data_IF_101627135044
#
_entry.id   IF_101627135044
#
_cell.length_a   1.000
_cell.length_b   1.000
_cell.length_c   1.000
_cell.angle_alpha   90.00
_cell.angle_beta   90.00
_cell.angle_gamma   90.00
#
_symmetry.space_group_name_H-M   'P 1'
#
loop_
_entity.id
_entity.type
_entity.pdbx_description
1 polymer ?
#
# COMPACT_ATOMS: atom_id res chain seq x y z
N UNK A 1 19.96 65.10 -47.79
CA UNK A 1 20.05 63.88 -47.68
C UNK A 1 19.62 63.39 -47.03
N UNK A 2 18.49 63.19 -46.39
CA UNK A 2 18.37 62.21 -45.14
C UNK A 2 17.89 61.08 -45.42
N UNK A 3 18.91 60.22 -44.74
CA UNK A 3 18.69 59.41 -44.97
C UNK A 3 18.22 58.16 -43.00
N UNK A 4 16.99 57.76 -43.51
CA UNK A 4 15.80 57.26 -42.52
C UNK A 4 16.54 55.76 -42.48
N UNK A 5 17.01 55.74 -41.30
CA UNK A 5 16.87 54.15 -40.84
C UNK A 5 15.99 53.96 -40.03
N UNK A 6 15.25 52.99 -40.65
CA UNK A 6 14.47 51.82 -40.59
C UNK A 6 14.72 50.71 -39.11
N UNK A 7 14.33 51.04 -38.40
CA UNK A 7 14.44 49.81 -37.20
C UNK A 7 13.79 49.17 -37.38
N UNK A 8 14.34 47.75 -37.38
CA UNK A 8 13.10 46.60 -37.64
C UNK A 8 13.17 45.92 -36.35
N UNK A 9 12.38 45.48 -35.51
CA UNK A 9 12.51 45.34 -34.35
C UNK A 9 11.73 44.01 -34.37
N UNK A 10 13.09 42.96 -34.36
CA UNK A 10 12.42 41.31 -34.52
C UNK A 10 11.88 40.94 -33.32
N UNK A 11 10.36 40.85 -32.99
CA UNK A 11 9.83 40.11 -31.95
C UNK A 11 9.82 38.63 -32.07
N UNK A 12 10.89 38.07 -30.62
CA UNK A 12 11.54 36.90 -30.67
C UNK A 12 9.95 36.16 -29.70
N UNK A 13 8.74 35.67 -30.71
CA UNK A 13 7.73 35.21 -29.98
C UNK A 13 8.32 33.95 -29.46
N UNK A 14 8.78 33.25 -28.32
CA UNK A 14 8.68 32.34 -27.73
C UNK A 14 7.80 31.23 -27.92
N UNK A 15 7.31 30.31 -28.04
CA UNK A 15 6.60 29.52 -28.37
C UNK A 15 6.64 28.59 -27.49
N UNK A 16 5.86 28.67 -26.26
CA UNK A 16 5.72 27.73 -25.10
C UNK A 16 4.75 26.97 -25.32
N UNK A 17 5.90 25.52 -26.29
CA UNK A 17 4.95 24.88 -26.36
C UNK A 17 4.56 23.49 -25.48
N UNK A 18 3.26 23.58 -24.91
CA UNK A 18 2.68 22.28 -23.83
C UNK A 18 3.76 21.50 -23.69
N UNK A 19 4.91 21.03 -22.81
CA UNK A 19 4.79 19.71 -22.10
C UNK A 19 3.71 19.01 -22.27
N UNK A 20 3.69 17.83 -22.69
CA UNK A 20 2.71 17.14 -22.66
C UNK A 20 2.85 16.46 -20.71
N UNK A 21 1.67 16.38 -19.76
CA UNK A 21 2.36 16.48 -18.55
C UNK A 21 2.57 14.73 -18.91
N UNK A 22 3.73 13.99 -17.98
CA UNK A 22 4.03 12.33 -18.70
C UNK A 22 2.94 11.62 -17.81
N UNK A 23 2.32 10.87 -18.08
CA UNK A 23 1.32 10.01 -17.73
C UNK A 23 2.34 9.33 -16.43
N UNK A 24 1.96 8.95 -15.24
CA UNK A 24 3.04 8.14 -14.40
C UNK A 24 2.09 6.74 -14.23
N UNK A 25 3.18 6.13 -13.91
CA UNK A 25 2.88 4.54 -14.14
C UNK A 25 2.79 4.03 -12.52
N UNK A 26 1.67 4.10 -11.42
CA UNK A 26 1.22 3.47 -10.41
C UNK A 26 1.04 2.04 -10.08
N UNK A 27 2.19 1.22 -9.32
CA UNK A 27 1.71 -0.16 -8.94
C UNK A 27 1.65 -0.70 -7.91
N UNK A 28 0.77 -1.69 -7.88
CA UNK A 28 0.46 -2.39 -6.48
C UNK A 28 -0.02 -3.59 -6.42
N UNK A 29 -0.03 -4.64 -5.14
CA UNK A 29 -0.52 -5.84 -5.74
C UNK A 29 -1.78 -5.99 -5.00
N UNK A 30 -2.74 -6.10 -6.27
CA UNK A 30 -4.06 -6.16 -5.91
C UNK A 30 -4.42 -7.69 -5.37
N UNK A 31 -3.55 -8.49 -4.32
CA UNK A 31 -4.16 -9.46 -3.44
C UNK A 31 -3.89 -9.04 -1.77
N UNK A 32 -4.70 -8.24 -1.26
CA UNK A 32 -4.60 -7.13 -0.30
C UNK A 32 -6.03 -6.25 0.02
N UNK A 33 -7.21 -7.12 0.16
CA UNK A 33 -8.23 -6.51 0.57
C UNK A 33 -8.21 -6.40 2.03
N UNK A 34 -9.22 -5.38 2.19
CA UNK A 34 -9.74 -4.46 1.41
C UNK A 34 -8.61 -2.79 0.95
N UNK A 35 -7.66 -2.87 0.80
CA UNK A 35 -6.70 -1.94 0.68
C UNK A 35 -6.61 -2.23 -0.88
N UNK A 36 -5.87 -3.29 -1.78
CA UNK A 36 -5.96 -3.10 -2.68
C UNK A 36 -6.44 -4.43 -2.93
N UNK A 37 -7.51 -4.77 -4.22
CA UNK A 37 -7.61 -5.55 -4.52
C UNK A 37 -8.01 -5.81 -6.00
N UNK A 38 -8.49 -6.70 -6.69
CA UNK A 38 -9.37 -7.09 -7.78
C UNK A 38 -11.02 -7.13 -7.60
N UNK A 39 -11.72 -6.40 -8.46
CA UNK A 39 -12.99 -6.86 -8.65
C UNK A 39 -13.43 -8.05 -9.59
N UNK A 40 -14.40 -8.53 -9.77
CA UNK A 40 -14.84 -9.75 -10.31
C UNK A 40 -14.31 -9.10 -12.39
N UNK A 41 -14.09 -8.28 -12.37
CA UNK A 41 -14.27 -7.46 -13.55
C UNK A 41 -12.98 -7.22 -13.90
N UNK A 42 -11.94 -7.94 -13.16
CA UNK A 42 -10.04 -7.62 -13.20
C UNK A 42 -10.29 -6.24 -12.75
N UNK A 43 -10.85 -5.35 -12.22
CA UNK A 43 -10.58 -3.96 -11.71
C UNK A 43 -9.70 -3.49 -10.75
N UNK A 44 -8.83 -2.68 -10.39
CA UNK A 44 -8.21 -2.68 -9.21
C UNK A 44 -8.97 -1.61 -8.35
N UNK A 45 -9.32 -2.04 -7.22
CA UNK A 45 -10.24 -1.29 -6.12
C UNK A 45 -9.99 -1.25 -4.89
N UNK A 46 -10.76 -0.83 -3.92
CA UNK A 46 -9.42 -0.87 -2.67
C UNK A 46 -9.31 1.15 -1.83
N UNK A 47 -9.17 1.14 -0.48
CA UNK A 47 -8.69 2.15 0.07
C UNK A 47 -7.45 3.09 -0.49
N UNK A 48 -6.24 2.20 -1.32
CA UNK A 48 -5.13 2.89 -1.16
C UNK A 48 -5.66 3.14 -2.89
N UNK A 49 -5.93 2.55 -3.50
CA UNK A 49 -6.36 2.41 -4.74
C UNK A 49 -7.63 4.04 -5.03
N UNK A 50 -8.18 4.12 -3.99
CA UNK A 50 -9.29 5.00 -4.46
C UNK A 50 -7.97 6.36 -3.97
N UNK A 51 -6.85 6.18 -2.49
CA UNK A 51 -6.65 6.83 -2.10
C UNK A 51 -5.77 7.89 -2.86
N UNK A 52 -4.72 7.17 -3.63
CA UNK A 52 -3.99 7.98 -4.82
C UNK A 52 -4.70 8.23 -6.28
N UNK A 53 -5.65 7.85 -6.48
CA UNK A 53 -6.35 8.62 -7.31
C UNK A 53 -7.39 9.94 -6.99
N UNK A 54 -7.56 10.02 -5.85
CA UNK A 54 -7.77 11.63 -4.94
C UNK A 54 -6.53 12.05 -4.70
N UNK A 55 -5.25 11.63 -4.39
CA UNK A 55 -4.04 12.12 -4.57
C UNK A 55 -3.90 13.29 -5.93
N UNK A 56 -3.69 12.05 -6.85
CA UNK A 56 -3.54 11.97 -8.71
C UNK A 56 -4.43 12.92 -9.15
N UNK A 57 -5.34 13.49 -8.45
CA UNK A 57 -6.26 14.60 -9.13
C UNK A 57 -6.04 15.70 -7.85
N UNK A 58 -5.84 15.93 -7.21
CA UNK A 58 -5.23 16.94 -6.52
C UNK A 58 -4.10 17.57 -6.97
N UNK A 59 -2.92 16.97 -6.71
CA UNK A 59 -1.92 17.09 -7.25
C UNK A 59 -1.40 17.29 -9.05
N UNK A 60 -2.88 17.22 -9.54
CA UNK A 60 -2.91 17.49 -10.83
C UNK A 60 -1.68 16.62 -12.14
N UNK A 61 -1.94 15.55 -11.61
CA UNK A 61 -1.14 14.08 -11.87
C UNK A 61 -2.07 13.14 -12.70
N UNK A 62 -1.69 13.04 -14.11
CA UNK A 62 -2.16 11.71 -15.32
C UNK A 62 -1.60 10.14 -14.09
N UNK A 63 -2.15 9.57 -13.72
CA UNK A 63 -1.35 8.15 -13.22
C UNK A 63 -2.57 7.18 -14.38
N UNK A 64 -1.78 6.03 -14.28
CA UNK A 64 -1.95 4.87 -14.79
C UNK A 64 -2.24 3.82 -13.61
N UNK A 65 -2.81 2.82 -13.15
CA UNK A 65 -2.57 1.96 -12.24
C UNK A 65 -2.31 0.32 -13.08
N UNK A 66 -1.15 -0.21 -12.48
CA UNK A 66 -0.71 -1.76 -12.67
C UNK A 66 -0.57 -2.46 -11.90
N UNK A 67 -1.63 -3.64 -11.81
CA UNK A 67 -1.78 -4.75 -10.68
C UNK A 67 -0.32 -5.63 -11.11
N UNK A 68 0.74 -5.91 -10.40
CA UNK A 68 1.71 -6.83 -10.13
C UNK A 68 2.02 -7.79 -8.85
N UNK A 69 3.06 -8.68 -9.15
CA UNK A 69 3.18 -9.19 -7.94
C UNK A 69 3.74 -8.39 -7.03
N UNK A 70 3.55 -8.85 -5.58
CA UNK A 70 4.52 -8.49 -4.38
C UNK A 70 5.86 -8.78 -4.81
N UNK A 71 5.93 -10.21 -5.23
CA UNK A 71 7.43 -10.43 -4.84
C UNK A 71 8.36 -9.81 -5.92
N UNK A 72 9.47 -8.83 -5.88
CA UNK A 72 9.93 -8.30 -6.64
C UNK A 72 9.50 -6.91 -7.09
N UNK A 73 8.51 -6.49 -6.30
CA UNK A 73 8.37 -5.28 -6.59
C UNK A 73 9.16 -3.62 -6.18
N UNK A 74 9.90 -4.18 -5.24
CA UNK A 74 10.71 -2.94 -4.95
C UNK A 74 11.79 -3.22 -6.03
N UNK A 75 12.40 -4.06 -6.37
CA UNK A 75 13.58 -3.98 -7.19
C UNK A 75 12.30 -3.64 -9.10
N UNK A 76 11.24 -3.73 -9.21
CA UNK A 76 10.99 -3.12 -10.18
C UNK A 76 10.41 -1.63 -9.76
N UNK A 77 10.11 -1.26 -8.94
CA UNK A 77 9.74 0.25 -8.59
C UNK A 77 11.78 0.68 -9.01
N UNK A 78 13.31 0.29 -8.35
CA UNK A 78 14.21 0.50 -8.27
C UNK A 78 14.88 0.87 -9.91
N UNK A 79 14.22 -0.35 -10.93
CA UNK A 79 14.40 -0.66 -12.35
C UNK A 79 13.38 0.74 -13.03
N UNK A 80 13.21 1.60 -12.49
CA UNK A 80 11.71 2.41 -12.72
C UNK A 80 10.58 1.66 -14.43
N UNK A 81 10.39 0.88 -13.80
CA UNK A 81 9.12 0.06 -14.42
C UNK A 81 7.74 0.69 -13.93
N UNK A 82 8.26 1.32 -12.74
CA UNK A 82 6.96 2.02 -12.89
C UNK A 82 7.18 3.87 -11.64
N UNK A 83 6.58 4.42 -11.57
CA UNK A 83 7.21 5.51 -10.93
C UNK A 83 6.32 5.52 -9.31
N UNK A 84 5.64 4.73 -9.16
CA UNK A 84 4.86 5.12 -7.32
C UNK A 84 4.06 3.79 -7.53
N UNK A 85 4.59 3.33 -5.98
CA UNK A 85 4.12 2.05 -5.32
C UNK A 85 3.07 2.52 -4.42
N UNK A 86 1.45 2.19 -4.86
CA UNK A 86 0.47 2.14 -3.70
C UNK A 86 -0.04 0.47 -3.58
N UNK A 87 0.75 0.23 -2.67
CA UNK A 87 0.52 -1.27 -2.59
C UNK A 87 0.81 -1.49 -0.70
N UNK A 88 -0.33 -0.52 -0.08
CA UNK A 88 -0.34 -0.83 1.72
C UNK A 88 1.59 -0.70 2.46
N UNK A 89 2.40 0.14 1.61
CA UNK A 89 3.46 -0.35 2.07
C UNK A 89 4.30 0.21 3.59
N UNK A 90 4.16 -0.83 4.33
CA UNK A 90 4.69 -0.29 5.86
C UNK A 90 6.37 0.64 5.29
N UNK A 91 6.39 1.80 5.81
CA UNK A 91 7.60 2.30 5.76
C UNK A 91 8.47 1.86 7.07
N UNK A 92 9.47 1.60 6.50
CA UNK A 92 10.60 0.82 7.85
C UNK A 92 11.96 1.62 7.54
N UNK A 93 12.77 1.13 8.37
CA UNK A 93 14.00 1.99 8.74
C UNK A 93 14.63 1.02 7.23
N UNK A 94 14.63 0.04 7.33
CA UNK A 94 15.43 -0.37 5.83
C UNK A 94 15.01 -0.16 4.30
N UNK A 95 13.58 -0.48 4.02
CA UNK A 95 12.88 0.37 3.18
C UNK A 95 13.42 1.67 2.73
N UNK A 96 13.79 2.55 3.66
CA UNK A 96 13.59 4.05 3.94
C UNK A 96 15.31 4.20 3.35
N UNK A 97 16.03 3.59 2.79
CA UNK A 97 17.54 2.97 3.39
C UNK A 97 17.47 3.41 1.60
N UNK A 98 16.79 3.01 0.72
CA UNK A 98 16.67 2.93 -0.95
C UNK A 98 15.48 3.19 -1.53
N UNK A 99 14.40 3.89 -0.75
CA UNK A 99 13.51 4.12 -1.43
C UNK A 99 12.91 5.53 -0.46
N UNK A 100 12.19 6.67 -0.79
CA UNK A 100 11.83 7.25 -0.91
C UNK A 100 10.17 7.45 0.08
N UNK A 101 9.42 7.74 1.08
CA UNK A 101 7.97 7.64 1.37
C UNK A 101 7.58 8.86 1.50
N UNK A 102 6.35 8.83 0.74
CA UNK A 102 5.13 9.83 1.50
C UNK A 102 5.16 10.41 2.65
N UNK A 103 4.34 11.29 3.57
CA UNK A 103 3.54 11.23 4.75
C UNK A 103 2.94 9.91 4.96
N UNK A 104 2.88 9.45 6.37
CA UNK A 104 1.79 8.42 6.29
C UNK A 104 0.81 9.11 5.80
N UNK A 105 -0.19 7.47 5.06
CA UNK A 105 -1.84 7.89 4.93
C UNK A 105 -2.88 6.91 5.73
N UNK A 106 -2.27 5.92 6.06
CA UNK A 106 -3.21 4.94 6.96
C UNK A 106 -1.73 4.14 8.11
N UNK A 107 -2.50 3.82 9.46
CA UNK A 107 -2.16 3.20 10.74
C UNK A 107 -2.47 2.32 10.75
N UNK A 108 -1.64 1.00 10.87
CA UNK A 108 -1.53 -0.79 10.73
C UNK A 108 -1.02 -1.45 11.89
N UNK A 109 -2.15 -2.24 12.53
CA UNK A 109 -0.98 -3.21 13.31
C UNK A 109 -0.88 -4.67 13.04
N UNK A 110 0.66 -5.25 12.97
CA UNK A 110 0.16 -6.90 12.85
C UNK A 110 -0.95 -7.79 14.17
N UNK A 111 -1.68 -8.71 12.81
CA UNK A 111 -2.76 -9.31 13.30
C UNK A 111 -2.71 -10.64 13.49
N UNK A 112 -2.62 -11.27 14.26
CA UNK A 112 -2.58 -12.96 13.88
C UNK A 112 -4.18 -13.27 13.90
N UNK A 113 -4.61 -14.05 12.64
CA UNK A 113 -5.74 -14.63 12.97
C UNK A 113 -5.65 -16.45 12.67
N UNK A 114 -6.65 -16.87 13.73
CA UNK A 114 -6.56 -18.01 14.03
C UNK A 114 -8.40 -18.49 14.03
N UNK A 115 -8.27 -20.47 13.83
CA UNK A 115 -9.91 -20.62 13.80
C UNK A 115 -10.61 -19.85 15.21
N UNK A 116 -12.03 -19.82 14.69
CA UNK A 116 -12.99 -19.38 15.37
C UNK A 116 -13.00 -19.46 16.74
N UNK A 117 -12.95 -18.97 17.93
CA UNK A 117 -12.58 -19.76 19.11
C UNK A 117 -11.41 -19.13 20.23
N UNK A 118 -10.41 -19.23 18.93
CA UNK A 118 -9.08 -19.32 19.48
C UNK A 118 -9.00 -17.95 20.21
N UNK A 119 -7.60 -17.98 20.88
CA UNK A 119 -7.02 -16.82 21.47
C UNK A 119 -6.00 -16.47 21.82
N UNK A 120 -4.63 -15.69 21.63
CA UNK A 120 -3.79 -15.57 22.21
C UNK A 120 -3.11 -14.60 23.33
N UNK A 121 -2.42 -14.98 23.74
CA UNK A 121 -2.17 -13.48 25.19
C UNK A 121 -0.59 -12.74 24.60
N UNK A 122 0.22 -13.44 23.63
CA UNK A 122 1.14 -12.76 23.17
C UNK A 122 1.96 -13.69 21.78
N UNK A 123 2.85 -13.41 20.99
CA UNK A 123 3.54 -13.86 19.81
C UNK A 123 4.17 -15.44 20.40
N UNK A 124 4.03 -15.14 21.64
CA UNK A 124 4.84 -16.71 22.53
C UNK A 124 4.18 -18.02 22.14
N UNK A 125 3.05 -17.19 22.24
CA UNK A 125 1.53 -18.80 22.43
C UNK A 125 1.76 -19.10 20.96
N UNK A 126 2.52 -18.94 20.02
CA UNK A 126 3.39 -19.43 18.45
C UNK A 126 4.03 -20.58 18.14
N UNK A 127 4.52 -21.01 19.78
CA UNK A 127 5.34 -21.59 19.75
C UNK A 127 4.94 -22.77 19.09
N UNK A 128 5.88 -23.42 18.20
CA UNK A 128 5.73 -24.78 17.62
C UNK A 128 4.32 -24.91 16.60
N UNK A 129 3.79 -23.99 16.33
CA UNK A 129 2.22 -23.94 15.20
C UNK A 129 3.34 -23.25 13.69
N UNK A 130 2.28 -23.59 13.20
CA UNK A 130 2.57 -22.54 11.53
C UNK A 130 1.94 -21.69 11.39
N UNK A 131 2.73 -20.89 10.84
CA UNK A 131 1.83 -19.51 10.93
C UNK A 131 2.15 -19.08 9.77
N UNK A 132 0.74 -19.09 8.69
CA UNK A 132 0.84 -18.64 7.23
C UNK A 132 1.26 -16.81 7.34
N UNK A 133 1.61 -16.75 6.03
CA UNK A 133 1.80 -15.00 5.66
C UNK A 133 2.30 -15.10 4.04
N UNK A 134 1.87 -13.51 3.54
CA UNK A 134 2.46 -13.23 2.34
C UNK A 134 4.69 -12.79 2.71
N UNK A 135 4.73 -13.26 1.82
CA UNK A 135 6.34 -13.31 1.87
C UNK A 135 6.72 -11.76 1.79
N UNK A 136 7.81 -11.55 2.39
CA UNK A 136 8.09 -9.69 2.48
C UNK A 136 7.42 -8.80 2.97
N UNK A 137 6.37 -9.28 3.43
CA UNK A 137 5.61 -8.46 4.38
C UNK A 137 5.95 -8.36 6.03
N UNK A 138 5.88 -7.32 6.85
CA UNK A 138 6.28 -6.99 7.97
C UNK A 138 5.75 -7.51 8.94
N UNK A 139 4.68 -8.86 8.96
CA UNK A 139 4.21 -9.35 9.75
C UNK A 139 5.49 -10.90 10.00
N UNK A 140 5.67 -11.44 8.78
CA UNK A 140 6.81 -12.05 8.45
C UNK A 140 8.17 -11.34 9.59
N UNK A 141 8.35 -10.26 9.26
CA UNK A 141 9.50 -9.81 9.68
C UNK A 141 9.58 -10.00 11.41
N UNK A 142 8.02 -9.69 11.96
CA UNK A 142 7.44 -9.67 13.39
C UNK A 142 7.91 -10.46 14.10
N UNK A 143 7.35 -11.93 13.63
CA UNK A 143 7.48 -12.85 13.64
C UNK A 143 9.23 -13.73 13.95
N UNK A 144 10.03 -13.20 12.89
CA UNK A 144 11.37 -13.66 12.51
C UNK A 144 11.87 -13.06 14.00
N UNK A 145 11.52 -11.58 14.44
CA UNK A 145 12.38 -10.36 15.23
C UNK A 145 11.99 -11.39 16.66
N UNK A 146 10.37 -11.57 16.68
CA UNK A 146 10.11 -12.45 17.93
C UNK A 146 10.96 -13.37 18.13
N UNK A 147 11.11 -14.49 17.13
CA UNK A 147 11.87 -16.02 17.75
C UNK A 147 11.33 -16.81 18.58
N UNK A 148 9.90 -16.88 18.37
CA UNK A 148 8.90 -17.57 18.95
C UNK A 148 9.48 -19.11 18.66
N UNK A 149 9.92 -19.63 18.05
CA UNK A 149 9.83 -21.05 17.83
C UNK A 149 8.45 -21.28 16.63
N UNK A 150 7.82 -20.49 16.25
CA UNK A 150 6.85 -20.87 15.29
C UNK A 150 7.52 -21.09 13.78
N UNK A 151 6.67 -22.26 13.08
CA UNK A 151 6.96 -22.32 12.05
C UNK A 151 6.43 -21.18 11.02
N UNK A 152 7.43 -20.40 10.26
CA UNK A 152 7.01 -19.42 9.25
C UNK A 152 6.78 -19.99 7.87
N UNK A 153 5.35 -20.06 7.30
CA UNK A 153 4.90 -20.51 5.95
C UNK A 153 4.59 -19.68 4.97
N UNK A 154 5.48 -18.97 4.04
CA UNK A 154 5.74 -17.78 3.33
C UNK A 154 4.44 -18.08 2.24
N UNK A 155 3.59 -17.47 1.37
CA UNK A 155 3.02 -17.38 0.30
C UNK A 155 3.14 -16.24 -0.86
N UNK A 156 3.02 -16.10 -2.08
CA UNK A 156 2.75 -15.16 -2.96
C UNK A 156 2.15 -14.17 -2.45
N UNK A 157 0.49 -14.56 -2.07
CA UNK A 157 -0.40 -13.88 -1.85
C UNK A 157 -0.64 -14.57 -0.43
N UNK A 158 -1.52 -12.92 0.11
CA UNK A 158 -2.07 -13.47 1.41
C UNK A 158 -3.07 -14.22 1.73
N UNK A 159 -4.05 -14.60 0.37
CA UNK A 159 -5.14 -15.11 0.58
C UNK A 159 -5.20 -16.73 0.63
N UNK A 160 -3.76 -17.00 -0.13
CA UNK A 160 -3.30 -18.92 -0.18
C UNK A 160 -3.43 -18.86 1.41
N UNK A 161 -2.48 -18.16 2.07
CA UNK A 161 -2.59 -18.50 3.55
C UNK A 161 -3.93 -18.62 3.98
N UNK A 162 -4.83 -17.91 4.16
CA UNK A 162 -5.88 -17.96 4.27
C UNK A 162 -6.32 -19.48 4.04
N UNK A 163 -6.43 -19.69 2.85
CA UNK A 163 -6.62 -21.25 2.37
C UNK A 163 -6.63 -22.07 2.81
N UNK A 164 -4.65 -22.12 3.12
CA UNK A 164 -4.26 -23.25 4.07
C UNK A 164 -4.85 -22.96 5.37
N UNK A 165 -5.08 -21.77 6.11
CA UNK A 165 -5.77 -21.97 7.40
C UNK A 165 -7.01 -22.51 7.33
N UNK A 166 -7.90 -22.22 6.20
CA UNK A 166 -9.31 -22.59 6.49
C UNK A 166 -9.61 -24.18 5.84
N UNK A 167 -8.11 -24.98 5.26
CA UNK A 167 -8.18 -26.28 5.16
C UNK A 167 -7.08 -26.98 6.01
N UNK A 168 -7.09 -26.28 7.38
CA UNK A 168 -6.23 -26.54 8.74
C UNK A 168 -4.71 -27.30 7.83
N UNK A 169 -4.23 -26.39 7.07
CA UNK A 169 -3.00 -26.80 6.69
C UNK A 169 -1.61 -25.56 7.49
N UNK A 170 -2.41 -24.59 8.05
CA UNK A 170 -1.68 -24.03 8.76
C UNK A 170 -2.59 -23.58 10.38
N UNK A 171 -2.15 -23.39 11.03
CA UNK A 171 -2.93 -22.75 12.60
C UNK A 171 -3.37 -21.60 12.77
N UNK A 172 -2.59 -20.35 12.32
CA UNK A 172 -2.40 -19.25 12.08
C UNK A 172 -2.13 -18.52 10.76
N UNK A 173 -2.56 -17.35 10.40
CA UNK A 173 -2.19 -16.34 9.52
C UNK A 173 -1.83 -15.21 10.85
N UNK A 174 -0.26 -14.47 10.17
CA UNK A 174 -0.34 -12.75 10.36
C UNK A 174 -0.24 -12.28 9.08
N UNK A 175 -0.33 -10.83 10.00
CA UNK A 175 -1.29 -9.81 8.53
C UNK A 175 -1.87 -8.63 9.02
N UNK A 176 -1.53 -7.40 8.62
CA UNK A 176 -2.38 -6.07 9.08
C UNK A 176 -3.15 -6.26 9.34
N UNK A 177 -3.70 -5.49 10.28
CA UNK A 177 -5.29 -5.99 10.87
C UNK A 177 -6.33 -5.47 9.83
N UNK A 178 -6.43 -4.57 8.32
CA UNK A 178 -7.53 -4.28 7.91
C UNK A 178 -7.80 -5.64 6.93
N UNK A 179 -6.32 -5.93 6.84
CA UNK A 179 -6.43 -7.42 6.10
C UNK A 179 -6.95 -8.43 6.95
N UNK A 180 -6.24 -9.03 8.21
CA UNK A 180 -6.90 -9.42 9.31
C UNK A 180 -8.57 -9.66 9.21
N UNK A 181 -9.19 -8.70 9.51
CA UNK A 181 -10.52 -7.88 9.62
C UNK A 181 -11.11 -8.38 8.54
N UNK A 182 -10.92 -8.07 7.26
CA UNK A 182 -11.67 -8.23 6.15
C UNK A 182 -11.96 -10.06 6.04
N UNK A 183 -10.52 -10.79 6.00
CA UNK A 183 -10.57 -12.52 5.90
C UNK A 183 -11.82 -12.85 7.22
N UNK A 184 -11.55 -12.11 8.32
CA UNK A 184 -12.23 -13.21 9.41
C UNK A 184 -14.03 -12.35 9.35
N UNK A 185 -13.88 -11.04 9.02
CA UNK A 185 -15.22 -10.53 9.19
C UNK A 185 -16.03 -10.41 7.38
N UNK A 186 -15.35 -10.18 6.69
CA UNK A 186 -15.96 -9.77 5.04
C UNK A 186 -15.99 -10.82 4.15
N UNK A 187 -15.26 -11.84 4.17
CA UNK A 187 -14.91 -12.65 3.23
C UNK A 187 -15.95 -14.05 3.34
N UNK A 188 -16.82 -13.82 2.59
CA UNK A 188 -17.99 -14.72 2.05
C UNK A 188 -17.69 -16.26 2.57
N UNK A 189 -16.49 -16.80 2.13
CA UNK A 189 -16.01 -18.59 1.82
C UNK A 189 -15.33 -18.33 3.31
N UNK A 190 -15.34 -17.76 4.27
CA UNK A 190 -14.87 -17.71 5.19
C UNK A 190 -15.61 -17.58 6.46
N UNK A 191 -16.71 -16.60 6.11
CA UNK A 191 -17.23 -16.13 6.87
C UNK A 191 -17.98 -17.63 8.39
N UNK A 192 -17.56 -16.66 9.50
CA UNK A 192 -17.54 -17.25 10.92
C UNK A 192 -16.12 -18.39 11.09
N UNK A 193 -15.33 -18.72 10.21
CA UNK A 193 -14.18 -19.72 10.62
C UNK A 193 -13.02 -19.20 11.03
N UNK A 194 -13.03 -17.90 10.94
CA UNK A 194 -11.86 -16.89 11.01
C UNK A 194 -12.20 -16.12 12.64
N UNK A 195 -11.50 -15.86 13.45
CA UNK A 195 -11.48 -14.31 14.64
C UNK A 195 -9.91 -14.17 14.32
N UNK A 196 -9.77 -12.77 14.82
CA UNK A 196 -8.59 -12.06 15.14
C UNK A 196 -8.30 -12.44 16.55
N UNK A 197 -7.19 -13.24 16.60
CA UNK A 197 -6.88 -13.87 18.00
C UNK A 197 -6.01 -12.96 19.11
N UNK A 198 -5.36 -12.29 18.54
CA UNK A 198 -3.88 -11.19 18.59
C UNK A 198 -3.88 -9.98 18.02
N UNK A 199 -3.76 -8.63 18.36
CA UNK A 199 -3.32 -7.54 18.06
C UNK A 199 -1.78 -7.10 18.48
N UNK A 200 -1.23 -7.10 17.61
CA UNK A 200 0.35 -6.73 18.06
C UNK A 200 0.27 -5.22 18.68
N UNK A 201 1.25 -4.39 19.31
CA UNK A 201 1.26 -3.42 20.14
C UNK A 201 1.55 -2.55 19.30
N UNK A 202 2.71 -2.51 18.26
CA UNK A 202 3.75 -1.92 17.90
C UNK A 202 3.03 -1.16 16.40
N UNK A 203 2.69 0.17 16.14
CA UNK A 203 2.09 0.46 14.89
C UNK A 203 3.34 0.75 14.00
N UNK A 204 2.23 0.60 12.94
CA UNK A 204 3.07 0.53 11.04
C UNK A 204 2.35 1.62 10.96
N UNK A 205 2.75 2.04 9.68
CA UNK A 205 2.25 3.60 8.92
C UNK A 205 2.92 2.65 7.46
N UNK A 206 1.69 3.00 6.86
CA UNK A 206 1.53 2.79 4.84
C UNK A 206 1.87 4.35 4.32
N UNK A 207 3.15 4.23 3.40
CA UNK A 207 3.08 5.35 2.60
C UNK A 207 3.43 4.70 1.12
N UNK A 208 3.35 6.04 0.22
CA UNK A 208 3.57 6.31 -1.38
C UNK A 208 4.81 5.77 -1.10
N UNK A 209 5.14 4.85 -1.98
CA UNK A 209 6.69 4.88 -2.08
C UNK A 209 7.31 5.26 -3.32
N UNK A 210 8.38 5.65 -3.65
CA UNK A 210 9.12 6.52 -4.97
C UNK A 210 10.13 5.95 -4.90
N UNK A 211 11.24 5.92 -6.01
CA UNK A 211 12.70 5.85 -6.08
C UNK A 211 13.16 7.09 -5.29
N UNK A 212 14.26 7.15 -4.88
CA UNK A 212 15.33 7.87 -3.98
C UNK A 212 15.50 9.23 -5.22
N UNK A 213 15.13 10.23 -4.65
CA UNK A 213 15.84 11.63 -5.13
C UNK A 213 14.53 12.32 -6.09
N UNK A 214 13.15 11.99 -5.99
CA UNK A 214 12.11 12.05 -6.66
C UNK A 214 11.35 13.11 -6.00
N UNK A 215 12.14 14.25 -5.72
CA UNK A 215 11.96 15.60 -4.45
C UNK A 215 10.49 16.01 -4.79
N UNK A 216 10.46 16.77 -6.00
CA UNK A 216 9.02 17.32 -6.85
C UNK A 216 8.00 16.46 -6.49
N UNK A 217 7.71 15.20 -7.07
CA UNK A 217 6.69 14.03 -6.56
C UNK A 217 6.14 14.09 -5.71
N UNK A 218 7.55 13.61 -4.47
CA UNK A 218 7.52 13.27 -3.45
C UNK A 218 6.31 14.57 -2.55
N UNK A 219 6.68 15.52 -2.20
CA UNK A 219 6.30 17.16 -2.52
C UNK A 219 4.77 16.89 -3.02
N UNK A 220 4.41 16.83 -4.11
CA UNK A 220 3.14 16.83 -4.61
C UNK A 220 2.25 16.16 -3.82
N UNK A 221 2.86 14.99 -3.84
CA UNK A 221 2.25 13.60 -3.19
C UNK A 221 1.58 14.16 -1.51
N UNK A 222 2.26 14.43 -1.28
CA UNK A 222 2.21 15.00 0.65
C UNK A 222 1.45 16.32 0.46
N UNK A 223 1.76 17.27 -0.45
CA UNK A 223 1.43 18.28 -0.39
C UNK A 223 -0.43 17.54 0.03
N UNK A 224 -1.01 16.92 -1.24
CA UNK A 224 -2.50 16.53 -1.65
C UNK A 224 -2.46 15.39 -0.05
N UNK A 225 -1.59 14.65 -0.12
CA UNK A 225 -1.94 14.07 1.48
C UNK A 225 -2.41 14.42 2.66
N UNK A 226 -2.02 15.62 2.88
CA UNK A 226 -1.91 16.74 3.43
C UNK A 226 -3.17 17.35 3.69
N UNK A 227 -3.75 17.50 2.38
CA UNK A 227 -4.79 18.42 2.02
C UNK A 227 -6.02 17.40 2.52
N UNK A 228 -6.10 16.25 2.07
CA UNK A 228 -6.91 14.91 2.29
C UNK A 228 -7.33 14.89 3.96
N UNK A 229 -5.89 15.08 4.55
CA UNK A 229 -5.83 14.84 5.77
C UNK A 229 -7.06 16.11 6.68
N UNK A 230 -6.68 17.27 6.63
CA UNK A 230 -7.37 18.84 6.90
C UNK A 230 -8.75 18.65 6.51
N UNK A 231 -9.44 18.25 5.23
CA UNK A 231 -10.33 18.20 5.11
C UNK A 231 -11.83 17.38 4.82
N UNK A 232 -11.13 16.12 5.56
CA UNK A 232 -11.70 14.99 6.10
C UNK A 232 -11.71 13.76 4.93
N UNK A 233 -11.19 14.62 3.91
CA UNK A 233 -11.24 13.13 2.63
C UNK A 233 -10.68 11.50 3.12
N UNK A 234 -9.71 11.56 3.84
CA UNK A 234 -9.19 10.76 4.26
C UNK A 234 -10.27 9.58 5.10
N UNK A 235 -10.85 10.56 6.40
CA UNK A 235 -11.56 10.07 7.18
C UNK A 235 -12.78 9.41 6.46
N UNK A 236 -13.66 10.21 5.07
CA UNK A 236 -14.51 9.30 4.30
C UNK A 236 -13.86 8.16 3.66
N UNK A 237 -12.77 7.77 3.46
CA UNK A 237 -12.67 6.96 2.69
C UNK A 237 -11.91 5.45 3.79
N UNK A 238 -11.56 6.36 5.19
CA UNK A 238 -11.84 5.11 6.17
C UNK A 238 -12.97 4.62 6.04
N UNK A 239 -13.85 5.15 6.66
CA UNK A 239 -15.62 4.95 6.71
C UNK A 239 -16.01 3.76 5.47
N UNK A 240 -15.54 4.63 4.18
CA UNK A 240 -16.06 3.83 2.88
C UNK A 240 -15.42 2.04 3.34
N UNK A 241 -14.52 2.15 3.84
CA UNK A 241 -13.74 0.96 3.15
C UNK A 241 -13.40 0.07 4.44
N UNK A 242 -13.13 0.69 5.67
CA UNK A 242 -12.98 0.12 7.13
C UNK A 242 -14.62 0.19 7.78
N UNK A 243 -15.47 1.13 7.64
CA UNK A 243 -16.90 0.86 8.28
C UNK A 243 -16.71 2.14 9.51
N UNK A 244 -15.09 2.25 9.77
CA UNK A 244 -14.81 3.50 11.04
C UNK A 244 -14.13 4.70 10.31
N UNK A 245 -13.95 5.81 10.87
CA UNK A 245 -12.80 6.57 10.75
C UNK A 245 -11.65 6.57 11.54
N UNK A 246 -11.40 5.77 12.41
CA UNK A 246 -10.66 5.29 13.67
C UNK A 246 -9.83 3.76 13.05
#
# INVERSE_FOLDING_TARGET
>A
MIRKLTLTLCALVLMCTPVAAKTLVVAGNCAFPPMEFLTDKKVPTGYSIDYIHEIAKRANLKITFRDVAWDGIFAGLAAGNYDILASSTTITPERQQAFDFTIPYYGAVQAVVMPKGKKIDSLADLKGLTVGSQIGITGVFVLRKADVGAKIKEYDDIGLAFEDLAAGRTDAVICDDPVAKFYANKREDFAGKFSVAYLHKDPEYYGFCLRKGETELLERLNKAIASMQADGTEAKLKIKWMGSAD
#
